data_IF_254817945652
#
_entry.id   IF_254817945652
#
_cell.length_a   1.000
_cell.length_b   1.000
_cell.length_c   1.000
_cell.angle_alpha   90.00
_cell.angle_beta   90.00
_cell.angle_gamma   90.00
#
_symmetry.space_group_name_H-M   'P 1'
#
loop_
_entity.id
_entity.type
_entity.pdbx_description
1 polymer ?
#
# COMPACT_ATOMS: atom_id res chain seq x y z
N UNK A 1 0.36 -1.49 -2.71
CA UNK A 1 -1.01 -0.42 -3.43
C UNK A 1 -1.66 -1.54 -4.10
N UNK A 2 -2.71 -1.04 -4.89
CA UNK A 2 -3.71 -1.30 -5.30
C UNK A 2 -4.85 -0.32 -5.38
N UNK A 3 -5.95 -0.82 -6.72
CA UNK A 3 -7.24 -0.42 -6.07
C UNK A 3 -8.16 -0.57 -5.09
N UNK A 4 -8.80 0.29 -5.08
CA UNK A 4 -10.03 -0.01 -3.64
C UNK A 4 -10.43 -1.65 -4.12
N UNK A 5 -10.76 -2.60 -2.69
CA UNK A 5 -11.10 -3.55 -2.73
C UNK A 5 -10.62 -4.29 -3.18
N UNK A 6 -9.12 -4.41 -3.24
CA UNK A 6 -8.13 -5.47 -4.11
C UNK A 6 -7.58 -6.53 -2.96
N UNK A 7 -7.87 -5.91 -1.94
CA UNK A 7 -7.70 -7.08 -0.47
C UNK A 7 -6.02 -6.39 0.34
N UNK A 8 -5.59 -4.80 0.08
CA UNK A 8 -4.71 -4.23 0.83
C UNK A 8 -4.72 -4.80 2.35
N UNK A 9 -5.80 -4.44 2.58
CA UNK A 9 -6.47 -4.30 4.04
C UNK A 9 -6.00 -5.65 4.61
N UNK A 10 -6.91 -6.43 4.13
CA UNK A 10 -6.87 -7.85 4.65
C UNK A 10 -5.25 -8.29 4.82
N UNK A 11 -4.31 -8.11 3.70
CA UNK A 11 -3.01 -8.51 3.77
C UNK A 11 -2.06 -8.00 4.77
N UNK A 12 -2.54 -6.60 4.64
CA UNK A 12 -1.77 -5.61 5.22
C UNK A 12 -1.73 -6.08 6.60
N UNK A 13 -3.35 -6.50 7.15
CA UNK A 13 -3.47 -7.33 8.45
C UNK A 13 -2.77 -8.20 8.85
N UNK A 14 -2.88 -8.89 8.05
CA UNK A 14 -2.42 -10.81 8.33
C UNK A 14 -0.55 -10.50 8.27
N UNK A 15 0.06 -9.97 7.61
CA UNK A 15 1.68 -9.51 7.63
C UNK A 15 1.95 -8.80 8.76
N UNK A 16 0.60 -7.95 9.15
CA UNK A 16 1.04 -7.43 11.25
C UNK A 16 1.01 -7.86 12.11
N UNK A 17 0.33 -8.99 12.18
CA UNK A 17 -0.05 -9.82 13.51
C UNK A 17 1.04 -11.03 12.91
N UNK A 18 1.47 -11.45 11.75
CA UNK A 18 2.33 -12.46 11.54
C UNK A 18 3.78 -11.95 11.97
N UNK A 19 3.84 -11.06 11.84
CA UNK A 19 5.46 -10.22 12.06
C UNK A 19 5.62 -9.52 13.31
N UNK A 20 4.15 -8.87 13.61
CA UNK A 20 4.24 -7.91 14.84
C UNK A 20 4.69 -6.79 15.01
N UNK A 21 4.60 -6.09 13.66
CA UNK A 21 4.71 -4.56 12.78
C UNK A 21 3.66 -3.81 12.83
N UNK A 22 3.78 -2.54 12.60
CA UNK A 22 2.70 -2.06 12.45
C UNK A 22 2.05 -1.57 11.10
N UNK A 23 0.74 -1.66 11.08
CA UNK A 23 0.28 -1.63 8.97
C UNK A 23 -0.63 0.28 9.74
N UNK A 24 -0.05 0.70 8.68
CA UNK A 24 -1.19 2.07 8.40
C UNK A 24 -1.71 1.69 7.09
N UNK A 25 -3.36 2.31 7.25
CA UNK A 25 -4.36 2.12 6.36
C UNK A 25 -4.34 3.54 5.52
N UNK A 26 -4.01 4.10 4.92
CA UNK A 26 -4.87 4.98 4.25
C UNK A 26 -5.94 5.46 4.33
N UNK A 27 -7.33 4.71 4.33
CA UNK A 27 -8.23 5.12 4.77
C UNK A 27 -8.24 5.80 6.17
N UNK A 28 -7.59 4.78 7.32
CA UNK A 28 -7.79 4.61 8.31
C UNK A 28 -7.00 6.76 8.97
N UNK A 29 -6.16 6.75 8.21
CA UNK A 29 -5.32 8.04 8.37
C UNK A 29 -6.35 9.22 8.13
N UNK A 30 -6.97 9.31 6.87
CA UNK A 30 -7.90 9.99 6.04
C UNK A 30 -8.77 10.12 7.35
N UNK A 31 -9.75 9.12 7.99
CA UNK A 31 -10.59 9.52 9.12
C UNK A 31 -9.81 10.13 10.06
N UNK A 32 -9.04 10.08 10.59
CA UNK A 32 -8.08 10.24 11.44
C UNK A 32 -8.09 12.23 10.93
N UNK A 33 -7.17 12.01 10.33
CA UNK A 33 -7.30 13.93 9.80
C UNK A 33 -8.50 14.68 9.25
N UNK A 34 -9.30 14.01 9.08
CA UNK A 34 -10.41 14.30 8.56
C UNK A 34 -10.06 15.10 7.17
N UNK A 35 -9.61 13.95 6.43
CA UNK A 35 -8.82 14.90 5.01
C UNK A 35 -9.39 13.85 4.12
N UNK A 36 -10.43 13.85 3.39
CA UNK A 36 -11.38 13.38 2.01
C UNK A 36 -11.09 13.67 0.97
N UNK A 37 -9.37 15.12 0.69
CA UNK A 37 -9.10 16.16 -0.79
C UNK A 37 -8.59 14.61 -1.45
N UNK A 38 -9.29 14.37 -2.75
CA UNK A 38 -8.82 13.45 -3.47
C UNK A 38 -7.87 14.19 -4.90
N UNK A 39 -8.09 15.47 -4.40
CA UNK A 39 -7.40 16.41 -5.74
C UNK A 39 -5.94 16.11 -5.60
N UNK A 40 -5.11 16.58 -6.39
CA UNK A 40 -3.78 16.23 -6.66
C UNK A 40 -2.78 16.80 -5.25
N UNK A 41 -3.58 17.90 -5.00
CA UNK A 41 -2.40 18.12 -3.60
C UNK A 41 -3.01 17.24 -2.59
N UNK A 42 -4.23 17.20 -2.43
CA UNK A 42 -4.63 16.31 -1.37
C UNK A 42 -4.02 14.92 -1.14
N UNK A 43 -4.09 14.23 -2.65
CA UNK A 43 -3.21 12.81 -2.59
C UNK A 43 -1.71 12.90 -2.36
N UNK A 44 -0.54 13.99 -2.61
CA UNK A 44 0.67 14.27 -2.30
C UNK A 44 0.52 14.59 -0.70
N UNK A 45 -0.46 15.65 -0.05
CA UNK A 45 -0.48 15.36 1.13
C UNK A 45 -0.76 14.39 2.08
N UNK A 46 -1.79 13.47 1.30
CA UNK A 46 -1.72 11.98 2.06
C UNK A 46 -0.24 11.18 1.92
N UNK A 47 0.10 10.95 0.73
CA UNK A 47 1.31 10.36 0.59
C UNK A 47 2.78 10.71 1.22
N UNK A 48 2.98 11.99 1.74
CA UNK A 48 3.75 12.74 2.62
C UNK A 48 3.70 12.32 4.05
N UNK A 49 2.26 12.03 4.27
CA UNK A 49 1.56 11.90 5.35
C UNK A 49 1.41 10.38 6.12
N UNK A 50 1.52 9.56 4.54
CA UNK A 50 1.81 8.00 5.31
C UNK A 50 3.42 7.85 5.33
N UNK A 51 4.05 8.28 4.66
CA UNK A 51 5.79 8.07 4.59
C UNK A 51 5.92 8.92 6.22
N UNK A 52 5.73 10.16 7.10
CA UNK A 52 6.16 10.14 8.17
C UNK A 52 5.43 9.23 9.32
N UNK A 53 4.36 8.52 8.99
CA UNK A 53 3.97 7.95 9.92
C UNK A 53 5.14 6.11 9.56
N UNK A 54 5.47 5.90 8.22
CA UNK A 54 6.21 4.86 7.81
C UNK A 54 7.42 4.70 9.07
N UNK A 55 7.91 6.22 8.68
CA UNK A 55 9.60 6.06 9.44
C UNK A 55 9.71 5.79 10.83
N UNK A 56 8.52 5.63 12.13
CA UNK A 56 8.05 5.98 13.12
C UNK A 56 9.39 4.58 13.83
N UNK A 57 8.91 3.64 13.06
CA UNK A 57 9.34 2.12 13.10
C UNK A 57 10.10 1.73 12.11
N UNK A 58 11.30 1.02 12.39
CA UNK A 58 12.23 0.36 11.77
C UNK A 58 11.84 -0.54 10.31
N UNK A 59 10.65 -1.15 10.79
CA UNK A 59 9.47 -1.81 9.84
C UNK A 59 8.37 -1.85 10.05
N UNK A 60 7.50 -1.28 8.39
CA UNK A 60 6.15 -0.93 8.78
C UNK A 60 5.66 -1.36 7.76
N UNK A 61 4.07 -1.67 7.69
CA UNK A 61 3.39 -1.53 6.54
C UNK A 61 2.40 -0.74 5.79
N UNK A 62 2.42 0.14 4.90
CA UNK A 62 1.41 1.22 4.32
C UNK A 62 0.79 0.51 3.23
N UNK A 63 -0.44 0.45 3.15
CA UNK A 63 -1.43 0.57 2.37
C UNK A 63 -2.43 1.73 1.75
N UNK A 64 -2.45 1.72 0.74
CA UNK A 64 -2.88 2.73 0.06
C UNK A 64 -2.91 3.02 -1.80
N UNK A 65 -3.72 3.67 -2.37
CA UNK A 65 -3.62 3.53 -3.98
C UNK A 65 -3.00 3.76 -4.19
N UNK A 66 -1.89 4.91 -4.33
CA UNK A 66 -1.02 5.37 -5.29
C UNK A 66 -1.38 5.36 -6.71
N UNK A 67 -2.02 6.04 -6.95
CA UNK A 67 -2.59 6.23 -8.31
C UNK A 67 -1.97 6.49 -9.15
N UNK A 68 -0.74 7.37 -9.08
CA UNK A 68 0.61 7.70 -9.75
C UNK A 68 1.88 7.75 -9.27
N UNK A 69 2.71 7.18 -10.26
CA UNK A 69 4.32 7.52 -9.79
C UNK A 69 5.08 8.39 -8.57
N UNK A 70 4.29 9.48 -8.57
CA UNK A 70 4.59 10.48 -7.73
C UNK A 70 4.05 10.15 -6.62
N UNK A 71 3.10 9.71 -6.20
CA UNK A 71 2.88 9.17 -4.65
C UNK A 71 3.58 8.25 -4.45
N UNK A 72 3.77 6.97 -5.40
CA UNK A 72 5.06 6.30 -4.50
C UNK A 72 6.32 6.82 -4.73
N UNK A 73 6.57 8.10 -5.26
CA UNK A 73 8.09 8.67 -4.90
C UNK A 73 8.31 9.46 -3.75
N UNK A 74 6.71 9.76 -3.38
CA UNK A 74 6.66 10.78 -2.07
C UNK A 74 6.56 9.73 -0.78
N UNK A 75 5.76 8.74 -1.12
CA UNK A 75 6.06 7.52 0.26
C UNK A 75 7.41 7.05 -0.01
N UNK A 76 8.18 6.86 -0.70
CA UNK A 76 10.01 6.18 -1.15
C UNK A 76 9.71 4.78 -0.42
N UNK A 77 8.90 3.50 -0.85
CA UNK A 77 9.01 2.56 -0.18
C UNK A 77 10.00 2.05 -0.68
N UNK A 78 10.60 1.01 0.48
CA UNK A 78 12.25 0.05 0.23
C UNK A 78 11.14 -1.40 -0.35
N UNK A 79 10.17 -1.57 -0.20
CA UNK A 79 9.66 -2.63 -1.03
C UNK A 79 8.14 -2.41 -1.00
N UNK A 80 7.63 -3.23 -2.37
CA UNK A 80 6.05 -2.69 -3.10
C UNK A 80 5.49 -4.13 -3.30
N UNK A 81 4.59 -4.21 -2.88
CA UNK A 81 3.63 -5.38 -3.33
C UNK A 81 2.31 -4.62 -4.00
N UNK A 82 2.15 -5.20 -5.37
CA UNK A 82 0.87 -4.56 -5.87
C UNK A 82 -0.18 -5.59 -5.98
N UNK A 83 -0.87 -5.44 -5.57
CA UNK A 83 -2.24 -5.88 -5.85
C UNK A 83 -2.90 -5.61 -6.23
N UNK A 84 -2.99 -6.33 -7.44
CA UNK A 84 -3.63 -6.09 -9.50
C UNK A 84 -4.56 -7.74 -9.39
N UNK A 85 -5.49 -7.72 -8.24
CA UNK A 85 -6.70 -8.35 -8.35
C UNK A 85 -8.22 -7.68 -8.76
N UNK A 86 -8.18 -6.30 -8.99
CA UNK A 86 -9.41 -5.45 -9.17
C UNK A 86 -8.54 -4.71 -10.58
N UNK A 87 -9.39 -4.91 -11.45
CA UNK A 87 -9.21 -3.90 -12.86
C UNK A 87 -9.44 -2.48 -12.88
N UNK A 88 -10.63 -2.30 -12.57
CA UNK A 88 -11.35 -0.62 -12.20
C UNK A 88 -12.26 -1.18 -10.78
N UNK A 89 -12.40 -0.01 -9.72
CA UNK A 89 -13.03 0.53 -8.99
C UNK A 89 -14.53 1.29 -9.40
N UNK A 90 -15.41 1.28 -8.55
CA UNK A 90 -16.48 2.29 -8.62
C UNK A 90 -16.01 4.22 -8.42
N UNK A 91 -14.96 4.24 -8.60
CA UNK A 91 -14.59 5.80 -8.07
C UNK A 91 -13.88 6.06 -9.54
N UNK A 92 -14.39 6.83 -10.64
CA UNK A 92 -14.14 7.19 -12.12
C UNK A 92 -13.04 7.59 -12.63
N UNK A 93 -12.60 8.77 -11.55
CA UNK A 93 -11.53 9.86 -11.60
C UNK A 93 -10.45 8.75 -10.93
N UNK A 94 -10.49 7.88 -9.81
CA UNK A 94 -9.19 6.67 -9.57
C UNK A 94 -9.17 6.13 -11.20
N UNK A 95 -10.13 5.58 -11.27
CA UNK A 95 -9.77 4.78 -12.22
C UNK A 95 -8.76 5.51 -13.60
N UNK A 96 -9.20 6.65 -14.00
CA UNK A 96 -8.49 7.60 -15.06
C UNK A 96 -6.88 7.48 -14.35
N UNK A 97 -6.53 7.92 -13.20
CA UNK A 97 -5.45 8.43 -12.55
C UNK A 97 -4.90 7.27 -12.36
N UNK A 98 -4.95 6.44 -12.01
CA UNK A 98 -4.37 4.60 -11.67
C UNK A 98 -3.70 4.69 -12.48
N UNK A 99 -2.11 4.61 -12.58
CA UNK A 99 -1.45 3.97 -13.13
C UNK A 99 -0.99 2.42 -12.54
N UNK A 100 -0.40 1.53 -13.17
CA UNK A 100 0.65 0.33 -12.75
C UNK A 100 1.59 1.17 -12.48
N UNK A 101 2.13 0.05 -11.37
CA UNK A 101 3.76 0.77 -10.91
C UNK A 101 4.46 0.09 -11.68
N UNK A 102 5.69 0.84 -12.17
CA UNK A 102 6.73 0.03 -13.80
C UNK A 102 7.97 -0.97 -12.76
N UNK A 103 8.12 -0.63 -11.71
CA UNK A 103 8.66 -1.26 -10.02
C UNK A 103 7.85 -2.24 -9.05
N UNK A 104 8.12 -3.59 -9.21
CA UNK A 104 7.40 -4.23 -7.73
C UNK A 104 8.10 -5.28 -7.55
N UNK A 105 7.51 -5.60 -5.92
CA UNK A 105 8.53 -6.51 -5.91
C UNK A 105 7.72 -7.94 -5.99
N UNK A 106 6.44 -7.62 -5.63
CA UNK A 106 5.47 -8.79 -5.52
C UNK A 106 4.06 -8.82 -5.70
N UNK A 107 3.66 -9.36 -7.24
CA UNK A 107 2.50 -8.78 -7.72
C UNK A 107 1.15 -10.13 -7.62
N UNK A 108 0.03 -9.65 -7.01
CA UNK A 108 -0.83 -10.58 -6.67
C UNK A 108 -1.90 -10.35 -7.71
N UNK A 109 -2.48 -11.49 -8.30
CA UNK A 109 -2.93 -11.59 -9.29
C UNK A 109 -4.47 -11.82 -8.97
N UNK A 110 -4.75 -12.50 -7.79
CA UNK A 110 -5.41 -13.47 -7.56
C UNK A 110 -6.19 -13.18 -5.82
N UNK A 111 -7.26 -12.93 -5.49
CA UNK A 111 -7.78 -13.16 -3.94
C UNK A 111 -7.25 -14.26 -3.36
N UNK A 112 -6.35 -14.49 -2.08
CA UNK A 112 -6.34 -15.91 -1.76
C UNK A 112 -5.36 -16.55 -2.31
N UNK A 113 -4.33 -16.19 -3.12
CA UNK A 113 -3.31 -16.85 -3.80
C UNK A 113 -2.21 -17.13 -2.94
N UNK A 114 -2.28 -18.27 -2.28
CA UNK A 114 -1.66 -18.98 -1.23
C UNK A 114 0.04 -18.67 -1.43
N UNK A 115 -0.02 -19.21 -2.58
CA UNK A 115 1.69 -19.13 -3.33
C UNK A 115 2.39 -18.11 -3.17
N UNK A 116 1.29 -17.01 -3.43
CA UNK A 116 2.05 -15.41 -3.73
C UNK A 116 2.25 -14.68 -2.39
N UNK A 117 1.05 -15.25 -1.44
CA UNK A 117 1.11 -14.73 0.01
C UNK A 117 2.43 -15.47 0.32
N UNK A 118 2.73 -16.81 0.48
CA UNK A 118 3.89 -16.66 0.88
C UNK A 118 5.21 -16.18 0.32
N UNK A 119 5.55 -15.85 -0.92
CA UNK A 119 6.47 -14.81 -1.25
C UNK A 119 6.01 -13.50 -0.79
N UNK A 120 5.30 -12.79 -0.20
CA UNK A 120 5.04 -11.95 0.32
C UNK A 120 5.54 -12.30 2.17
N UNK A 121 5.54 -13.56 2.50
CA UNK A 121 5.84 -13.50 3.60
C UNK A 121 7.57 -13.63 3.92
N UNK A 122 7.93 -13.64 2.33
CA UNK A 122 10.03 -14.61 2.11
C UNK A 122 9.82 -12.81 2.47
N UNK A 123 9.32 -12.20 1.48
CA UNK A 123 9.93 -10.29 1.02
C UNK A 123 9.68 -10.04 2.77
N UNK A 124 8.79 -9.75 3.08
CA UNK A 124 8.70 -9.44 4.43
C UNK A 124 9.95 -9.83 5.53
N UNK A 125 9.76 -10.90 5.56
CA UNK A 125 10.77 -11.85 6.69
C UNK A 125 12.21 -11.65 6.01
N UNK A 126 12.85 -11.13 4.99
CA UNK A 126 14.29 -10.80 4.37
C UNK A 126 14.42 -9.63 4.61
N UNK A 127 13.42 -8.22 5.00
CA UNK A 127 13.85 -6.75 5.68
C UNK A 127 14.30 -6.78 7.24
N UNK A 128 13.63 -8.29 7.83
CA UNK A 128 14.71 -8.40 8.92
C UNK A 128 15.75 -8.47 9.03
N UNK A 129 16.30 -9.59 8.30
CA UNK A 129 17.66 -9.86 7.92
C UNK A 129 18.47 -8.07 7.43
N UNK A 130 18.45 -7.31 7.62
CA UNK A 130 19.29 -6.36 7.56
C UNK A 130 19.24 -5.43 8.84
N UNK A 131 18.99 -5.97 10.33
CA UNK A 131 19.00 -5.56 11.61
C UNK A 131 19.33 -5.84 12.04
#
# INVERSE_FOLDING_TARGET
MGLPDSGKTTLGEKLSKKFNIPFWDADDIRRIYNDWDFSRQGRDRQSIRMRKLAEVDPISISAFIAPLPGYIRNFFPDKIIWMDTVKECKYEDTNKLFQSPQKYDVRIEKLGDEYMEHEVFNLVRGCFDNF
#
